data_IF_973316406992
#
_entry.id   IF_973316406992
#
_cell.length_a   1.000
_cell.length_b   1.000
_cell.length_c   1.000
_cell.angle_alpha   90.00
_cell.angle_beta   90.00
_cell.angle_gamma   90.00
#
_symmetry.space_group_name_H-M   'P 1'
#
loop_
_entity.id
_entity.type
_entity.pdbx_description
1 polymer ?
#
# COMPACT_ATOMS: atom_id res chain seq x y z
N UNK A 1 -20.69 12.04 17.26
CA UNK A 1 -20.38 11.80 15.80
C UNK A 1 -19.20 11.36 15.88
N UNK A 2 -18.68 10.21 14.98
CA UNK A 2 -16.99 9.98 14.47
C UNK A 2 -17.02 10.86 13.63
N UNK A 3 -15.72 11.95 14.29
CA UNK A 3 -14.80 12.88 13.27
C UNK A 3 -14.33 12.30 12.34
N UNK A 4 -14.23 12.68 10.84
CA UNK A 4 -13.69 12.26 9.62
C UNK A 4 -11.95 11.84 10.32
N UNK A 5 -11.57 10.81 9.88
CA UNK A 5 -9.91 10.54 10.08
C UNK A 5 -9.29 11.68 10.04
N UNK A 6 -9.39 12.49 9.01
CA UNK A 6 -7.94 13.36 8.67
C UNK A 6 -8.89 14.82 9.47
N UNK A 7 -9.24 14.67 10.05
CA UNK A 7 -9.81 15.50 10.80
C UNK A 7 -8.53 16.90 11.87
N UNK A 8 -7.87 15.84 12.18
CA UNK A 8 -6.35 16.14 13.17
C UNK A 8 -5.36 17.19 11.81
N UNK A 9 -5.44 16.63 10.81
CA UNK A 9 -4.77 17.60 9.64
C UNK A 9 -5.18 18.62 9.43
N UNK A 10 -6.85 18.98 9.18
CA UNK A 10 -7.43 19.63 9.31
C UNK A 10 -7.43 21.08 9.89
N UNK A 11 -7.44 20.40 11.37
CA UNK A 11 -7.46 21.78 12.76
C UNK A 11 -5.80 21.79 12.49
N UNK A 12 -5.15 21.46 12.20
CA UNK A 12 -3.89 21.80 12.25
C UNK A 12 -3.40 22.94 11.44
N UNK A 13 -4.04 22.66 9.87
CA UNK A 13 -3.90 23.61 9.02
C UNK A 13 -4.82 25.21 9.09
N UNK A 14 -5.69 24.81 9.65
CA UNK A 14 -6.57 25.93 10.17
C UNK A 14 -5.91 26.32 11.46
N UNK A 15 -4.61 26.33 12.23
CA UNK A 15 -4.08 27.32 13.26
C UNK A 15 -4.37 26.93 14.28
N UNK A 16 -5.36 25.88 14.60
CA UNK A 16 -6.19 26.06 16.21
C UNK A 16 -5.54 25.36 16.91
N UNK A 17 -4.53 23.77 16.18
CA UNK A 17 -3.78 22.97 16.88
C UNK A 17 -2.67 23.20 17.01
N UNK A 18 -2.25 24.42 16.35
CA UNK A 18 -0.32 24.04 15.93
C UNK A 18 0.21 25.12 17.33
N UNK A 19 -0.17 26.12 17.70
CA UNK A 19 -0.50 27.05 18.92
C UNK A 19 -0.52 26.40 20.05
N UNK A 20 -1.31 25.46 19.77
CA UNK A 20 -1.64 24.70 21.52
C UNK A 20 -0.86 23.67 21.65
N UNK A 21 -0.11 22.86 20.47
CA UNK A 21 1.03 21.75 20.16
C UNK A 21 2.64 22.59 20.94
N UNK A 22 2.47 23.98 19.96
CA UNK A 22 3.76 24.70 20.02
C UNK A 22 3.74 24.97 22.00
N UNK A 23 2.54 25.59 22.51
CA UNK A 23 2.55 25.92 23.81
C UNK A 23 2.93 24.79 24.56
N UNK A 24 2.42 23.46 24.39
CA UNK A 24 2.53 22.17 25.10
C UNK A 24 4.03 21.72 25.15
N UNK A 25 4.87 22.01 24.00
CA UNK A 25 5.85 21.55 23.77
C UNK A 25 7.09 22.72 24.54
N UNK A 26 6.53 24.03 25.04
CA UNK A 26 7.09 25.01 25.84
C UNK A 26 6.87 24.93 27.66
N UNK A 27 5.66 24.33 27.25
CA UNK A 27 5.05 23.56 28.63
C UNK A 27 5.71 22.95 29.42
N UNK A 28 6.61 22.17 29.59
CA UNK A 28 7.56 21.31 29.52
C UNK A 28 7.24 20.54 30.98
N UNK A 29 6.90 19.28 30.83
CA UNK A 29 6.77 18.14 32.10
C UNK A 29 7.78 18.41 33.12
N UNK A 30 7.32 18.56 34.47
CA UNK A 30 7.97 18.47 35.46
C UNK A 30 9.17 17.63 35.78
N UNK A 31 9.28 16.90 34.75
CA UNK A 31 10.23 15.38 35.23
C UNK A 31 11.40 15.97 34.37
N UNK A 32 11.56 16.53 33.11
CA UNK A 32 12.49 17.09 32.52
C UNK A 32 12.98 18.07 32.99
N UNK A 33 14.62 18.29 33.37
CA UNK A 33 15.23 19.60 33.64
C UNK A 33 15.47 20.44 32.33
N UNK A 34 14.90 21.27 32.58
CA UNK A 34 14.90 22.41 31.00
C UNK A 34 15.90 23.33 31.99
N UNK A 35 17.08 23.41 31.09
CA UNK A 35 18.10 24.17 31.43
C UNK A 35 18.06 25.62 30.58
N UNK A 36 17.33 25.77 29.39
CA UNK A 36 17.02 27.07 29.20
C UNK A 36 16.07 26.84 27.66
N UNK A 37 15.11 27.92 27.52
CA UNK A 37 14.35 27.95 26.33
C UNK A 37 14.44 29.03 25.52
N UNK A 38 14.10 28.92 24.24
CA UNK A 38 14.50 29.72 23.17
C UNK A 38 12.89 29.53 22.35
N UNK A 39 12.47 30.53 22.61
CA UNK A 39 11.13 30.51 22.02
C UNK A 39 10.87 31.20 20.07
N UNK A 40 11.74 32.13 20.45
CA UNK A 40 12.52 32.72 18.69
C UNK A 40 13.01 31.94 17.89
N UNK A 41 13.89 30.36 18.42
CA UNK A 41 14.52 29.57 17.33
C UNK A 41 14.17 28.17 17.62
N UNK A 42 12.85 28.42 18.54
CA UNK A 42 11.69 27.05 19.02
C UNK A 42 12.55 26.04 19.32
N UNK A 43 13.26 25.87 20.46
CA UNK A 43 13.91 25.15 20.91
C UNK A 43 13.77 25.08 22.55
N UNK A 44 14.02 23.86 23.51
CA UNK A 44 14.18 23.73 24.65
C UNK A 44 15.63 22.86 24.68
N UNK A 45 16.27 23.17 25.69
CA UNK A 45 17.96 22.62 26.05
C UNK A 45 17.50 21.91 27.43
N UNK A 46 18.04 20.98 27.96
CA UNK A 46 18.16 20.07 28.76
C UNK A 46 19.36 19.57 29.26
N UNK A 47 19.45 19.32 30.24
CA UNK A 47 20.82 18.42 30.75
C UNK A 47 20.63 17.11 30.61
N UNK A 48 21.56 16.13 29.11
CA UNK A 48 21.43 14.75 29.60
C UNK A 48 22.60 14.45 29.89
N UNK A 49 22.34 13.14 30.42
CA UNK A 49 23.80 12.43 30.75
C UNK A 49 24.06 11.43 29.59
N UNK A 50 25.56 11.52 29.10
CA UNK A 50 25.86 10.72 28.58
C UNK A 50 26.49 9.43 29.13
N UNK A 51 25.71 8.22 28.25
CA UNK A 51 25.65 6.87 29.31
C UNK A 51 26.76 6.48 29.24
N UNK A 52 27.91 6.91 27.90
CA UNK A 52 28.88 6.53 28.31
C UNK A 52 30.33 7.16 28.66
N UNK A 53 30.32 8.59 28.16
CA UNK A 53 30.99 10.03 29.49
C UNK A 53 30.69 9.93 30.64
N UNK A 54 29.70 9.79 31.30
CA UNK A 54 29.10 10.33 32.81
C UNK A 54 29.20 11.54 32.62
N UNK A 55 29.27 12.56 31.27
CA UNK A 55 29.75 13.73 31.38
C UNK A 55 28.24 14.47 30.94
N UNK A 56 27.91 15.88 31.38
CA UNK A 56 26.48 16.52 30.96
C UNK A 56 26.24 16.79 29.78
N UNK A 57 26.08 16.71 28.43
CA UNK A 57 25.75 17.19 27.91
C UNK A 57 24.50 17.93 27.40
N UNK A 58 25.01 19.34 27.37
CA UNK A 58 23.34 20.18 26.68
C UNK A 58 22.51 19.45 25.35
N UNK A 59 21.27 18.64 25.40
CA UNK A 59 20.62 18.42 24.06
C UNK A 59 19.44 19.66 23.81
N UNK A 60 19.71 19.59 22.50
CA UNK A 60 18.67 20.33 21.92
C UNK A 60 17.61 19.94 21.34
N UNK A 61 16.27 19.84 21.58
CA UNK A 61 15.26 19.67 21.17
C UNK A 61 14.35 20.68 20.24
N UNK A 62 14.63 20.78 19.13
CA UNK A 62 13.99 21.85 18.61
C UNK A 62 12.52 21.48 17.90
N UNK A 63 11.45 22.10 18.38
CA UNK A 63 9.65 22.12 17.75
C UNK A 63 9.43 21.42 16.31
N UNK A 64 10.47 21.83 15.41
CA UNK A 64 10.05 21.09 14.35
C UNK A 64 10.22 19.48 14.43
N UNK A 65 11.49 19.02 14.74
CA UNK A 65 11.45 17.59 15.39
C UNK A 65 10.49 17.09 16.46
N UNK A 66 10.24 17.93 16.90
CA UNK A 66 8.94 17.14 18.07
C UNK A 66 7.60 16.89 17.18
N UNK A 67 7.29 18.12 16.78
CA UNK A 67 6.28 18.26 15.90
C UNK A 67 6.23 16.88 14.11
N UNK A 68 7.20 17.01 13.86
CA UNK A 68 7.65 15.75 13.17
C UNK A 68 7.35 14.53 13.72
N UNK A 69 7.84 14.05 14.58
CA UNK A 69 7.71 12.92 15.55
C UNK A 69 6.13 12.72 15.34
N UNK A 70 5.83 13.78 15.98
CA UNK A 70 4.17 13.61 16.50
C UNK A 70 3.24 13.62 15.65
N UNK A 71 3.81 14.22 14.28
CA UNK A 71 2.95 13.88 13.00
C UNK A 71 3.15 12.85 11.86
N UNK A 72 3.92 12.03 12.36
CA UNK A 72 4.50 10.45 12.39
C UNK A 72 3.29 9.81 13.06
N UNK A 73 3.74 9.93 14.49
CA UNK A 73 2.26 9.06 15.23
C UNK A 73 0.92 9.35 14.72
N UNK A 74 0.48 10.83 14.38
CA UNK A 74 -0.67 10.69 13.71
C UNK A 74 -1.34 10.04 12.14
N UNK A 75 0.13 10.26 11.31
CA UNK A 75 -0.17 9.45 10.08
C UNK A 75 -0.48 8.01 10.84
N UNK A 76 0.03 7.23 11.25
CA UNK A 76 0.09 5.83 11.47
C UNK A 76 -1.51 5.66 12.64
N UNK A 77 -1.88 6.54 13.19
CA UNK A 77 -3.44 6.38 13.68
C UNK A 77 -4.18 6.75 12.82
N UNK A 78 -4.12 7.53 11.76
CA UNK A 78 -4.96 7.92 10.56
C UNK A 78 -5.22 6.22 9.85
N UNK A 79 -4.03 6.04 9.57
CA UNK A 79 -3.98 4.86 8.39
C UNK A 79 -4.94 3.73 9.02
N UNK A 80 -4.35 3.84 10.42
CA UNK A 80 -4.91 2.58 11.30
C UNK A 80 -6.91 2.37 11.75
N UNK A 81 -7.27 3.50 11.46
CA UNK A 81 -8.62 4.21 11.64
C UNK A 81 -9.03 3.79 10.03
N UNK A 82 -8.57 4.23 8.96
CA UNK A 82 -8.51 4.20 8.05
C UNK A 82 -8.94 2.80 7.58
N UNK A 83 -8.21 1.23 7.93
CA UNK A 83 -8.26 0.29 7.70
C UNK A 83 -8.91 -0.33 8.17
N UNK A 84 -9.14 -0.07 9.62
CA UNK A 84 -10.40 -0.44 10.48
C UNK A 84 -11.70 -0.04 9.89
N UNK A 85 -12.24 1.11 9.05
CA UNK A 85 -13.39 1.48 8.37
C UNK A 85 -13.50 0.82 7.22
N UNK A 86 -12.14 0.91 6.41
CA UNK A 86 -12.39 -0.16 4.92
C UNK A 86 -12.49 -1.65 5.38
N UNK A 87 -11.81 -2.59 6.41
CA UNK A 87 -12.01 -3.83 6.79
C UNK A 87 -13.49 -4.28 7.28
N UNK A 88 -14.16 -2.86 8.12
CA UNK A 88 -15.63 -3.45 8.30
C UNK A 88 -16.10 -3.01 6.87
N UNK A 89 -16.27 -2.31 6.21
CA UNK A 89 -16.82 -2.45 4.49
C UNK A 89 -16.53 -3.15 3.99
N UNK A 90 -17.08 -4.81 4.07
CA UNK A 90 -16.23 -5.47 3.10
C UNK A 90 -16.81 -5.49 1.09
N UNK A 91 -17.57 -4.30 1.04
CA UNK A 91 -17.75 -3.80 -0.39
C UNK A 91 -16.66 -3.22 -0.88
N UNK A 92 -16.33 -3.78 -1.65
CA UNK A 92 -14.79 -2.93 -2.79
C UNK A 92 -15.05 -1.57 -3.21
N UNK A 93 -16.50 -1.73 -3.74
CA UNK A 93 -17.03 -0.51 -4.65
C UNK A 93 -17.02 1.06 -3.65
N UNK A 94 -17.32 0.41 -2.05
CA UNK A 94 -17.22 1.96 -1.50
C UNK A 94 -15.88 2.25 -0.71
N UNK A 95 -14.96 1.19 -0.82
CA UNK A 95 -13.52 1.15 -0.33
C UNK A 95 -13.10 2.08 -1.32
N UNK A 96 -13.39 1.36 -2.84
CA UNK A 96 -12.84 2.70 -3.66
C UNK A 96 -13.19 3.81 -3.80
N UNK A 97 -14.06 4.19 -3.41
CA UNK A 97 -14.82 5.69 -3.65
C UNK A 97 -14.58 5.99 -1.94
N UNK A 98 -14.13 5.47 -1.25
CA UNK A 98 -13.77 6.14 -0.08
C UNK A 98 -12.43 6.37 0.06
N UNK A 99 -11.48 5.74 -0.67
CA UNK A 99 -10.10 5.94 -1.25
C UNK A 99 -9.96 7.47 -2.19
N UNK A 100 -10.69 6.91 -2.91
CA UNK A 100 -10.45 8.20 -4.29
C UNK A 100 -11.22 9.65 -3.54
N UNK A 101 -12.06 9.28 -1.85
CA UNK A 101 -12.58 11.14 -1.35
C UNK A 101 -11.40 11.37 -0.80
N UNK A 102 -10.36 10.96 0.12
CA UNK A 102 -9.65 11.00 1.07
C UNK A 102 -8.50 11.37 -0.12
N UNK A 103 -8.39 10.95 -1.24
CA UNK A 103 -6.97 11.64 -1.91
C UNK A 103 -7.75 13.10 -2.17
N UNK A 104 -8.83 13.16 -2.82
CA UNK A 104 -9.45 14.86 -3.15
C UNK A 104 -9.10 15.51 -1.69
N UNK A 105 -9.74 15.13 -0.58
CA UNK A 105 -9.85 15.85 0.65
C UNK A 105 -7.74 16.41 0.90
N UNK A 106 -6.73 15.73 0.97
CA UNK A 106 -5.54 15.58 0.95
C UNK A 106 -4.95 16.45 0.36
N UNK A 107 -5.45 16.96 -1.17
CA UNK A 107 -4.91 17.72 -1.97
C UNK A 107 -5.55 19.14 -1.59
N UNK A 108 -6.82 18.72 -1.06
CA UNK A 108 -7.28 20.15 -0.99
C UNK A 108 -7.03 20.79 0.80
N UNK A 109 -6.19 19.48 1.54
CA UNK A 109 -5.80 19.77 2.46
C UNK A 109 -4.44 20.80 2.44
N UNK A 110 -3.57 20.38 0.94
CA UNK A 110 -2.12 20.65 1.12
C UNK A 110 -2.43 22.10 0.19
N UNK A 111 -3.46 22.43 -0.86
CA UNK A 111 -3.61 23.57 -1.39
C UNK A 111 -3.93 24.68 -0.09
N UNK A 112 -5.03 24.49 0.37
CA UNK A 112 -5.61 25.31 1.63
C UNK A 112 -4.53 25.42 2.25
N UNK A 113 -3.83 24.69 2.76
CA UNK A 113 -2.51 24.94 3.65
C UNK A 113 -1.37 26.12 3.72
N UNK A 114 -1.23 25.87 1.71
CA UNK A 114 -0.44 26.96 1.47
C UNK A 114 -0.99 28.47 1.65
N UNK A 115 -1.97 29.00 2.34
CA UNK A 115 -2.72 30.09 2.59
C UNK A 115 -2.37 30.24 4.12
N UNK A 116 -1.86 29.58 4.82
CA UNK A 116 -1.36 29.17 5.96
C UNK A 116 0.07 29.57 6.69
N UNK A 117 0.82 31.02 7.10
CA UNK A 117 1.89 30.62 7.56
C UNK A 117 2.81 30.00 7.86
N UNK A 118 2.34 29.10 8.78
CA UNK A 118 2.81 27.86 9.79
C UNK A 118 2.82 26.66 9.06
N UNK A 119 2.16 26.31 8.15
CA UNK A 119 2.22 25.54 6.89
C UNK A 119 3.41 25.34 6.21
N UNK A 120 4.03 26.92 5.80
CA UNK A 120 4.53 27.64 5.03
C UNK A 120 6.28 27.46 5.89
N UNK A 121 5.81 27.77 7.18
CA UNK A 121 7.37 27.43 8.32
C UNK A 121 7.26 26.24 8.63
N UNK A 122 6.84 25.09 8.26
CA UNK A 122 6.70 23.74 8.71
C UNK A 122 6.18 22.86 8.00
N UNK A 123 7.32 22.40 6.48
CA UNK A 123 7.15 22.07 5.50
C UNK A 123 7.05 20.86 5.83
N UNK A 124 7.54 20.32 6.93
CA UNK A 124 7.00 18.96 7.34
C UNK A 124 5.44 18.02 7.42
N UNK A 125 4.31 19.36 7.68
CA UNK A 125 2.99 18.80 7.41
C UNK A 125 3.15 18.47 5.96
N UNK A 126 3.14 19.38 4.85
CA UNK A 126 2.51 18.90 3.79
C UNK A 126 3.35 17.74 3.64
N UNK A 127 5.08 17.41 3.49
CA UNK A 127 5.31 16.13 3.57
C UNK A 127 4.36 14.98 4.35
N UNK A 128 4.05 15.01 5.39
CA UNK A 128 3.53 13.81 5.74
C UNK A 128 2.17 13.59 5.07
N UNK A 129 1.16 14.66 5.04
CA UNK A 129 0.06 14.65 3.87
C UNK A 129 0.28 13.91 2.78
N UNK A 130 1.66 14.47 2.08
CA UNK A 130 1.64 13.87 0.95
C UNK A 130 2.31 12.24 1.11
N UNK A 131 3.12 12.47 2.13
CA UNK A 131 3.47 11.10 2.51
C UNK A 131 2.19 10.05 3.07
N UNK A 132 1.21 10.36 3.82
CA UNK A 132 -0.15 9.90 3.71
C UNK A 132 -1.02 8.79 2.74
N UNK A 133 -1.35 10.12 2.05
CA UNK A 133 -1.88 9.74 0.37
C UNK A 133 -1.02 8.60 0.04
N UNK A 134 0.55 8.66 0.31
CA UNK A 134 1.29 7.60 -0.33
C UNK A 134 1.11 6.75 -0.23
N UNK A 135 1.26 6.23 0.53
CA UNK A 135 0.86 4.91 1.73
C UNK A 135 -1.09 4.58 1.46
N UNK A 136 -1.66 5.66 1.19
CA UNK A 136 -3.14 4.77 0.85
C UNK A 136 -2.94 4.64 0.21
N UNK A 137 -2.24 5.14 -1.14
CA UNK A 137 -2.54 5.08 -2.65
C UNK A 137 -2.18 3.54 -2.62
N UNK A 138 -0.70 3.18 -1.78
CA UNK A 138 -0.02 1.73 -2.01
C UNK A 138 -0.78 0.82 -1.60
N UNK A 139 -1.19 1.29 -0.22
CA UNK A 139 -1.51 -0.34 0.59
C UNK A 139 -3.47 -0.48 -0.43
N UNK A 140 -4.03 0.66 -0.74
CA UNK A 140 -5.31 0.61 -1.30
C UNK A 140 -5.93 0.32 -2.27
N UNK A 141 -5.01 1.39 -3.28
CA UNK A 141 -5.17 1.19 -4.73
C UNK A 141 -4.75 0.15 -5.53
N UNK A 142 -4.14 -0.99 -4.43
CA UNK A 142 -4.07 -2.36 -5.08
C UNK A 142 -5.41 -3.09 -5.43
N UNK A 143 -6.74 -2.29 -5.07
CA UNK A 143 -8.09 -2.91 -5.09
C UNK A 143 -8.49 -1.60 -6.40
N UNK A 144 -7.68 -0.77 -7.40
CA UNK A 144 -8.73 -0.92 -8.66
C UNK A 144 -8.36 -2.69 -8.73
N UNK A 145 -9.90 -2.95 -8.42
CA UNK A 145 -10.56 -3.40 -10.21
C UNK A 145 -10.39 -2.52 -10.79
N UNK A 146 -9.23 -2.38 -12.09
CA UNK A 146 -9.24 -2.33 -13.58
C UNK A 146 -10.92 -2.53 -13.53
N UNK A 147 -11.76 -1.34 -13.52
CA UNK A 147 -12.60 -1.31 -14.43
C UNK A 147 -12.27 -2.64 -15.69
N UNK A 148 -13.17 -3.74 -15.85
CA UNK A 148 -12.55 -4.50 -16.86
C UNK A 148 -12.10 -3.45 -18.19
N UNK A 149 -10.64 -3.12 -18.24
CA UNK A 149 -10.31 -2.52 -19.42
C UNK A 149 -10.69 -3.74 -20.69
N UNK A 150 -11.63 -3.46 -21.25
CA UNK A 150 -11.47 -3.76 -22.40
C UNK A 150 -9.97 -3.93 -22.74
N UNK A 151 -9.73 -4.79 -22.75
CA UNK A 151 -8.07 -4.84 -22.30
C UNK A 151 -7.72 -5.18 -24.41
N UNK A 152 -8.03 -4.48 -24.85
CA UNK A 152 -7.37 -4.64 -26.26
C UNK A 152 -6.68 -4.84 -25.61
N UNK A 153 -6.07 -6.49 -26.29
CA UNK A 153 -4.89 -7.21 -25.88
C UNK A 153 -4.22 -7.08 -27.52
N UNK A 154 -3.41 -5.84 -26.90
CA UNK A 154 -2.11 -5.06 -27.66
C UNK A 154 -0.91 -4.72 -27.08
N UNK A 155 -0.53 -6.21 -25.75
CA UNK A 155 0.19 -6.33 -25.88
C UNK A 155 0.72 -7.47 -26.02
N UNK A 156 1.47 -7.51 -27.47
CA UNK A 156 1.97 -8.84 -28.29
C UNK A 156 3.46 -8.97 -27.16
N UNK A 157 3.00 -9.47 -25.75
CA UNK A 157 4.36 -9.33 -24.63
C UNK A 157 4.37 -11.03 -25.03
N UNK A 158 5.56 -11.36 -24.51
CA UNK A 158 6.67 -12.47 -24.09
C UNK A 158 5.98 -13.36 -23.23
N UNK A 159 6.15 -14.65 -23.96
CA UNK A 159 5.17 -15.68 -23.19
C UNK A 159 5.50 -16.58 -22.10
N UNK A 160 5.21 -17.14 -21.18
CA UNK A 160 5.81 -17.43 -20.32
C UNK A 160 5.80 -19.33 -20.46
N UNK A 161 6.91 -19.97 -19.82
CA UNK A 161 7.29 -20.89 -20.08
C UNK A 161 7.13 -22.26 -19.17
N UNK A 162 6.02 -22.68 -18.96
CA UNK A 162 5.52 -23.47 -17.98
C UNK A 162 6.38 -25.36 -18.09
N UNK A 163 7.37 -25.51 -17.07
CA UNK A 163 7.98 -26.45 -17.56
C UNK A 163 7.03 -28.10 -16.88
N UNK A 164 6.31 -27.89 -15.93
CA UNK A 164 5.29 -28.83 -15.53
C UNK A 164 4.45 -29.25 -16.08
N UNK A 165 3.91 -28.75 -17.42
CA UNK A 165 2.83 -29.41 -17.85
C UNK A 165 1.26 -28.94 -17.70
N UNK A 166 0.37 -28.64 -18.78
CA UNK A 166 -0.49 -27.70 -18.51
C UNK A 166 -1.61 -28.23 -17.26
N UNK A 167 -1.50 -29.83 -17.06
CA UNK A 167 -2.70 -30.37 -15.60
C UNK A 167 -1.96 -29.54 -14.72
N UNK A 168 -0.63 -29.43 -14.26
CA UNK A 168 0.00 -28.91 -13.16
C UNK A 168 -0.61 -27.37 -13.05
N UNK A 169 -0.55 -26.38 -14.11
CA UNK A 169 -0.68 -25.21 -14.56
C UNK A 169 -2.11 -24.88 -14.12
N UNK A 170 -3.23 -25.62 -14.40
CA UNK A 170 -4.66 -25.57 -14.17
C UNK A 170 -4.86 -26.00 -13.02
N UNK A 171 -4.10 -26.63 -12.36
CA UNK A 171 -4.46 -27.34 -11.00
C UNK A 171 -3.41 -26.13 -10.01
N UNK A 172 -2.51 -25.14 -10.46
CA UNK A 172 -2.10 -24.07 -9.74
C UNK A 172 -3.31 -23.22 -9.53
N UNK A 173 -4.26 -22.50 -10.80
CA UNK A 173 -5.21 -21.41 -11.01
C UNK A 173 -6.10 -22.22 -10.51
N UNK A 174 -6.73 -23.51 -10.21
CA UNK A 174 -7.79 -23.98 -9.65
C UNK A 174 -7.65 -23.70 -8.09
N UNK A 175 -6.57 -24.54 -7.67
CA UNK A 175 -6.43 -24.26 -6.25
C UNK A 175 -6.21 -22.10 -5.62
N UNK A 176 -5.68 -21.49 -6.59
CA UNK A 176 -5.80 -20.21 -5.97
C UNK A 176 -7.08 -19.64 -6.09
N UNK A 177 -8.43 -20.41 -7.14
CA UNK A 177 -9.76 -20.05 -6.98
C UNK A 177 -10.04 -20.08 -6.06
N UNK A 178 -10.00 -21.77 -5.57
CA UNK A 178 -10.94 -23.15 -4.94
C UNK A 178 -10.27 -23.67 -3.28
N UNK A 179 -8.81 -23.14 -3.67
CA UNK A 179 -8.90 -24.34 -1.92
C UNK A 179 -8.69 -23.73 -1.25
N UNK A 180 -9.40 -24.62 -0.17
CA UNK A 180 -9.69 -23.49 1.29
C UNK A 180 -8.62 -24.06 2.29
N UNK A 181 -7.45 -24.69 1.80
CA UNK A 181 -6.61 -24.91 2.89
C UNK A 181 -5.20 -24.14 2.66
N UNK A 182 -5.06 -23.45 1.35
CA UNK A 182 -4.12 -22.28 1.18
C UNK A 182 -5.05 -20.53 1.78
N UNK A 183 -6.52 -21.12 1.62
CA UNK A 183 -7.40 -19.74 2.14
C UNK A 183 -7.70 -20.21 3.64
N UNK A 184 -6.61 -19.75 4.74
CA UNK A 184 -6.99 -19.62 6.08
C UNK A 184 -7.91 -18.51 6.41
N UNK A 185 -9.31 -18.23 5.92
CA UNK A 185 -10.12 -17.53 6.05
C UNK A 185 -11.13 -17.42 4.99
N UNK A 186 -11.10 -18.48 4.24
CA UNK A 186 -12.04 -18.70 3.31
C UNK A 186 -12.30 -17.52 2.01
N UNK A 187 -10.91 -16.68 1.60
CA UNK A 187 -10.90 -16.14 0.51
C UNK A 187 -9.78 -16.26 -0.27
N UNK A 188 -10.50 -16.73 -1.97
CA UNK A 188 -9.90 -17.05 -2.71
C UNK A 188 -9.00 -15.83 -3.14
N UNK A 189 -7.41 -16.34 -3.49
CA UNK A 189 -6.29 -15.87 -3.78
C UNK A 189 -6.67 -15.03 -5.56
N UNK A 190 -7.48 -15.62 -6.31
CA UNK A 190 -8.13 -14.96 -7.72
C UNK A 190 -9.54 -15.44 -7.64
N UNK A 191 -9.90 -14.28 -8.36
CA UNK A 191 -11.63 -14.75 -8.83
C UNK A 191 -11.33 -14.15 -10.39
N UNK A 192 -11.89 -15.24 -10.86
CA UNK A 192 -11.71 -15.58 -12.22
C UNK A 192 -13.08 -16.38 -12.62
N UNK A 193 -13.59 -16.59 -13.81
CA UNK A 193 -14.15 -17.50 -14.68
C UNK A 193 -13.58 -18.60 -15.34
N UNK A 194 -14.36 -19.74 -15.45
CA UNK A 194 -13.33 -20.58 -15.94
C UNK A 194 -12.92 -20.22 -17.67
N UNK A 195 -13.69 -19.51 -18.30
CA UNK A 195 -13.59 -19.11 -19.69
C UNK A 195 -12.64 -17.84 -19.31
N UNK A 196 -12.16 -16.97 -18.05
CA UNK A 196 -11.40 -15.69 -18.22
C UNK A 196 -9.83 -17.11 -17.60
N UNK A 197 -9.79 -17.90 -17.63
CA UNK A 197 -8.40 -18.86 -16.91
C UNK A 197 -8.16 -19.60 -18.47
N UNK A 198 -9.04 -19.87 -19.06
CA UNK A 198 -8.72 -20.62 -20.64
C UNK A 198 -8.23 -19.61 -20.85
N UNK A 199 -8.97 -18.18 -21.21
CA UNK A 199 -7.87 -17.48 -22.20
C UNK A 199 -7.15 -16.74 -21.61
N UNK A 200 -6.74 -16.90 -20.48
CA UNK A 200 -5.50 -16.24 -19.49
C UNK A 200 -4.09 -17.01 -19.96
N UNK A 201 -4.77 -18.69 -19.89
CA UNK A 201 -3.51 -19.34 -19.50
C UNK A 201 -3.05 -19.97 -21.28
N UNK A 202 -3.76 -19.68 -22.49
CA UNK A 202 -3.57 -19.79 -23.15
C UNK A 202 -2.76 -18.77 -24.04
N UNK A 203 -3.17 -17.29 -23.77
CA UNK A 203 -2.90 -16.28 -24.21
C UNK A 203 -1.40 -16.02 -23.65
N UNK A 204 -1.00 -16.52 -22.40
CA UNK A 204 0.12 -16.12 -21.69
C UNK A 204 1.58 -17.18 -21.26
N UNK A 205 0.68 -18.04 -21.50
CA UNK A 205 1.79 -19.19 -21.10
C UNK A 205 1.78 -20.45 -22.62
N UNK A 206 3.15 -21.18 -22.39
CA UNK A 206 3.69 -22.00 -23.52
C UNK A 206 4.07 -23.51 -22.64
N UNK A 207 4.24 -24.83 -22.99
CA UNK A 207 5.06 -25.48 -22.62
C UNK A 207 6.72 -25.13 -22.47
N UNK A 208 6.98 -26.58 -22.24
CA UNK A 208 8.61 -26.76 -22.20
C UNK A 208 9.34 -26.41 -23.26
N UNK A 209 8.94 -26.14 -24.71
CA UNK A 209 9.32 -25.99 -25.68
C UNK A 209 8.78 -25.04 -26.74
N UNK A 210 8.35 -24.25 -25.76
CA UNK A 210 7.58 -22.80 -26.06
C UNK A 210 6.41 -23.33 -27.65
N UNK A 211 5.67 -24.03 -27.23
CA UNK A 211 4.39 -24.40 -27.50
C UNK A 211 3.48 -23.87 -27.31
N UNK A 212 2.13 -23.73 -28.14
CA UNK A 212 1.17 -23.22 -27.15
C UNK A 212 0.38 -24.32 -26.58
N UNK A 213 -0.36 -24.45 -25.45
CA UNK A 213 -1.13 -25.22 -24.40
C UNK A 213 -2.27 -25.49 -25.49
N UNK A 214 -2.72 -26.68 -25.95
CA UNK A 214 -4.00 -26.95 -26.47
C UNK A 214 -5.03 -26.46 -25.56
N UNK A 215 -6.13 -25.52 -26.22
CA UNK A 215 -7.72 -24.97 -25.72
C UNK A 215 -8.28 -26.30 -24.94
N UNK A 216 -8.54 -27.38 -25.58
CA UNK A 216 -9.36 -28.25 -24.61
C UNK A 216 -9.02 -29.26 -24.09
N UNK A 217 -7.08 -29.33 -24.11
CA UNK A 217 -6.86 -29.55 -22.58
C UNK A 217 -6.93 -28.78 -21.15
N UNK A 218 -7.22 -27.34 -21.59
CA UNK A 218 -6.66 -26.42 -20.33
C UNK A 218 -8.33 -26.30 -20.07
N UNK A 219 -9.37 -26.20 -21.14
CA UNK A 219 -11.01 -26.61 -20.49
C UNK A 219 -11.03 -27.96 -19.68
N UNK A 220 -10.65 -29.24 -20.14
CA UNK A 220 -10.09 -30.08 -19.51
C UNK A 220 -9.96 -30.33 -18.26
N UNK A 221 -8.77 -29.31 -17.88
CA UNK A 221 -8.01 -29.62 -16.32
C UNK A 221 -8.72 -29.03 -15.62
N UNK A 222 -9.16 -27.65 -15.94
CA UNK A 222 -10.19 -26.42 -15.60
C UNK A 222 -11.33 -27.01 -14.66
N UNK A 223 -12.58 -27.90 -15.52
CA UNK A 223 -13.89 -28.22 -15.86
C UNK A 223 -13.86 -29.98 -14.60
N UNK A 224 -13.10 -30.13 -14.90
CA UNK A 224 -12.80 -31.33 -13.87
C UNK A 224 -12.48 -31.28 -12.59
N UNK A 225 -13.75 -30.85 -11.56
CA UNK A 225 -13.27 -31.53 -10.65
C UNK A 225 -12.56 -32.84 -9.78
N UNK A 226 -11.41 -32.84 -9.44
CA UNK A 226 -10.94 -33.54 -7.92
C UNK A 226 -10.13 -35.10 -8.73
N UNK A 227 -10.48 -35.50 -9.89
CA UNK A 227 -9.97 -36.81 -9.69
C UNK A 227 -8.26 -37.53 -10.75
N UNK A 228 -7.48 -35.94 -11.17
CA UNK A 228 -6.27 -36.69 -11.48
C UNK A 228 -5.67 -35.10 -10.92
N UNK A 229 -5.09 -35.08 -9.89
CA UNK A 229 -4.65 -34.22 -9.30
C UNK A 229 -3.32 -34.55 -9.51
N UNK A 230 -2.63 -33.76 -10.34
CA UNK A 230 -0.95 -33.77 -10.67
C UNK A 230 -0.35 -34.00 -9.02
N UNK A 231 0.59 -34.89 -9.45
CA UNK A 231 1.43 -35.01 -8.15
C UNK A 231 2.29 -33.60 -8.18
N UNK A 232 2.23 -33.15 -6.81
CA UNK A 232 3.22 -31.97 -6.34
C UNK A 232 4.38 -32.17 -6.66
N UNK A 233 4.81 -31.79 -8.51
CA UNK A 233 6.23 -31.49 -8.34
C UNK A 233 6.67 -30.59 -8.09
N UNK A 234 7.94 -30.29 -7.58
CA UNK A 234 8.23 -28.70 -7.86
C UNK A 234 8.65 -28.31 -9.19
N UNK A 235 8.21 -27.30 -8.94
CA UNK A 235 7.56 -26.61 -10.15
C UNK A 235 9.11 -25.16 -10.42
N UNK A 236 9.58 -25.84 -11.38
CA UNK A 236 10.61 -24.29 -12.08
C UNK A 236 9.81 -23.58 -12.60
N UNK A 237 9.78 -22.38 -12.81
CA UNK A 237 9.42 -21.35 -13.74
C UNK A 237 10.84 -20.81 -14.22
N UNK A 238 11.13 -20.68 -15.32
CA UNK A 238 12.28 -20.41 -16.24
C UNK A 238 11.40 -19.57 -17.10
N UNK A 239 13.26 -18.26 -17.37
CA UNK A 239 13.13 -16.98 -18.10
C UNK A 239 10.87 -17.36 -19.24
N UNK A 240 11.38 -15.56 -18.92
CA UNK A 240 10.34 -15.25 -20.03
C UNK A 240 10.63 -14.96 -22.03
N UNK A 241 9.84 -15.83 -22.15
CA UNK A 241 10.59 -16.08 -23.94
C UNK A 241 10.42 -14.21 -24.69
N UNK A 242 10.78 -13.77 -25.14
CA UNK A 242 10.95 -13.10 -26.20
C UNK A 242 9.91 -13.39 -27.41
N UNK A 243 9.02 -12.74 -28.22
CA UNK A 243 8.80 -13.10 -29.39
C UNK A 243 10.05 -13.49 -30.45
N UNK A 244 10.13 -14.49 -30.71
CA UNK A 244 11.09 -14.93 -31.89
C UNK A 244 10.63 -13.87 -32.71
N UNK A 245 11.82 -13.02 -33.07
CA UNK A 245 12.46 -12.71 -34.19
C UNK A 245 12.07 -12.96 -35.83
N UNK A 246 11.16 -12.55 -36.18
CA UNK A 246 10.94 -13.01 -37.55
C UNK A 246 12.17 -12.44 -38.26
N UNK A 247 12.91 -13.39 -38.71
CA UNK A 247 14.02 -13.45 -39.72
C UNK A 247 13.24 -13.35 -41.00
N UNK A 248 12.65 -12.04 -41.74
CA UNK A 248 12.29 -12.22 -43.12
C UNK A 248 13.21 -12.71 -44.11
N UNK A 249 13.49 -13.45 -44.44
CA UNK A 249 14.79 -13.97 -45.67
C UNK A 249 13.53 -13.36 -46.69
#
# INVERSE_FOLDING_TARGET
MEQHPLHYFINLIEGRKLDDLRNSFFFVNPEIQVTAVNALEEYIEFNDVDDMSQQWIIDRQYFKHFLAKFLLEKKVEVIGIIDFYLLKNQDTVTCSRFIGNIDVIINELISQGKQYPDFIKYPVIEEILIDLKNSLNRKYSQNERVSPQIINPQTKGEKIVWNAGVASLCTLFYELCNDYKLTKKGISYLVASEDQLVKFIAENFVDADGEPFVIDSIKTYLSHRQDKKAKRDKVEINQIIPPSSITED
#
